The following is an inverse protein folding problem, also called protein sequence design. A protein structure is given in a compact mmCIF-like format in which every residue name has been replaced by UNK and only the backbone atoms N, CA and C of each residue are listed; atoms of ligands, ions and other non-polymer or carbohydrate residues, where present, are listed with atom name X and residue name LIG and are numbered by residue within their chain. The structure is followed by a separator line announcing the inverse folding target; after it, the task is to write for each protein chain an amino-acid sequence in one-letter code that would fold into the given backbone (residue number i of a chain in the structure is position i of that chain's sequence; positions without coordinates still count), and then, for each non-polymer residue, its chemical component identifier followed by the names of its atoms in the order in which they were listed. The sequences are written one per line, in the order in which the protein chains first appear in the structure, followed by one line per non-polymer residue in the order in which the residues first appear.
data_IF_898789393786
#
_entry.id   IF_898789393786
#
_cell.length_a   1.000
_cell.length_b   1.000
_cell.length_c   1.000
_cell.angle_alpha   90.00
_cell.angle_beta   90.00
_cell.angle_gamma   90.00
#
_symmetry.space_group_name_H-M   'P 1'
#
loop_
_entity.id
_entity.type
_entity.pdbx_description
1 polymer ?
#
# COMPACT_ATOMS: atom_id res chain seq x y z
N UNK A 1 -18.33 -12.15 -45.58
CA UNK A 1 -18.67 -13.28 -44.83
C UNK A 1 -18.80 -14.38 -45.70
N UNK A 2 -17.67 -15.26 -46.04
CA UNK A 2 -17.76 -16.71 -46.93
C UNK A 2 -18.19 -18.09 -46.31
N UNK A 3 -19.25 -18.36 -46.41
CA UNK A 3 -19.60 -19.85 -45.05
C UNK A 3 -19.04 -20.43 -46.56
N UNK A 4 -17.44 -20.99 -46.01
CA UNK A 4 -16.97 -22.60 -46.81
C UNK A 4 -17.75 -23.87 -46.08
N UNK A 5 -18.25 -24.48 -47.06
CA UNK A 5 -19.02 -25.68 -46.43
C UNK A 5 -18.00 -26.70 -46.96
N UNK A 6 -17.51 -27.57 -46.46
CA UNK A 6 -16.44 -28.68 -46.60
C UNK A 6 -17.36 -29.89 -47.74
N UNK A 7 -16.48 -30.05 -48.89
CA UNK A 7 -17.22 -31.46 -49.45
C UNK A 7 -16.27 -32.63 -49.22
N UNK A 8 -16.55 -32.91 -47.74
CA UNK A 8 -16.13 -34.36 -47.29
C UNK A 8 -17.00 -35.39 -46.81
N UNK A 9 -17.07 -36.32 -48.17
CA UNK A 9 -18.21 -37.09 -47.75
C UNK A 9 -17.87 -37.66 -45.79
N UNK A 10 -18.02 -37.23 -45.20
CA UNK A 10 -18.74 -38.10 -44.14
C UNK A 10 -20.05 -39.11 -44.38
N UNK A 11 -19.54 -40.21 -43.82
CA UNK A 11 -21.30 -41.11 -44.50
C UNK A 11 -21.66 -40.29 -42.90
N UNK A 12 -23.09 -40.26 -43.62
CA UNK A 12 -24.35 -39.59 -42.78
C UNK A 12 -24.68 -40.21 -41.74
N UNK A 13 -24.53 -40.13 -40.77
CA UNK A 13 -25.69 -41.00 -39.85
C UNK A 13 -26.35 -39.55 -39.55
N UNK A 14 -28.01 -39.43 -40.26
CA UNK A 14 -28.92 -38.99 -40.17
C UNK A 14 -29.31 -38.56 -39.02
N UNK A 15 -29.63 -36.85 -38.83
CA UNK A 15 -29.42 -36.42 -37.16
C UNK A 15 -28.74 -35.27 -36.88
N UNK A 16 -27.80 -34.45 -37.38
CA UNK A 16 -26.94 -33.72 -37.19
C UNK A 16 -26.90 -32.48 -38.02
N UNK A 17 -27.35 -31.53 -38.18
CA UNK A 17 -27.07 -30.85 -39.02
C UNK A 17 -25.83 -29.85 -38.58
N UNK A 18 -24.25 -29.84 -38.71
CA UNK A 18 -23.60 -29.53 -38.96
C UNK A 18 -23.40 -28.12 -38.14
N UNK A 19 -23.24 -27.75 -37.23
CA UNK A 19 -23.37 -25.91 -36.49
C UNK A 19 -22.46 -25.13 -37.27
N UNK A 20 -22.82 -24.50 -38.33
CA UNK A 20 -22.20 -23.35 -38.99
C UNK A 20 -21.18 -22.94 -37.91
N UNK A 21 -19.92 -23.24 -37.91
CA UNK A 21 -18.52 -22.66 -37.54
C UNK A 21 -17.98 -21.47 -38.01
N UNK A 22 -18.03 -20.16 -37.48
CA UNK A 22 -17.05 -19.40 -38.24
C UNK A 22 -15.79 -19.25 -37.87
N UNK A 23 -14.86 -19.41 -38.97
CA UNK A 23 -13.46 -19.57 -38.77
C UNK A 23 -13.15 -17.95 -39.41
N UNK A 24 -11.70 -17.79 -38.79
CA UNK A 24 -11.05 -16.27 -39.58
C UNK A 24 -10.32 -17.21 -40.47
N UNK A 25 -9.69 -16.45 -41.46
CA UNK A 25 -9.02 -16.85 -42.58
C UNK A 25 -7.76 -15.35 -42.76
N UNK A 26 -6.31 -15.65 -42.28
CA UNK A 26 -5.42 -15.12 -42.36
C UNK A 26 -4.26 -15.69 -43.68
N UNK A 27 -3.83 -14.86 -44.36
CA UNK A 27 -4.39 -13.65 -45.05
C UNK A 27 -5.89 -13.77 -45.40
N UNK A 28 -6.92 -12.60 -45.37
CA UNK A 28 -8.06 -12.61 -45.85
C UNK A 28 -8.41 -13.11 -47.28
N UNK A 29 -9.28 -13.85 -47.58
CA UNK A 29 -9.65 -14.64 -48.66
C UNK A 29 -9.25 -13.52 -50.12
N UNK A 30 -9.39 -13.79 -51.45
CA UNK A 30 -9.38 -12.83 -52.45
C UNK A 30 -10.85 -12.77 -52.46
N UNK A 31 -11.36 -11.63 -53.17
CA UNK A 31 -12.82 -11.55 -53.24
C UNK A 31 -13.85 -12.07 -54.03
N UNK A 32 -13.14 -13.15 -55.03
CA UNK A 32 -13.30 -14.21 -55.87
C UNK A 32 -12.16 -15.16 -55.53
N UNK A 33 -12.70 -15.80 -55.22
CA UNK A 33 -11.73 -17.56 -55.04
C UNK A 33 -12.36 -18.19 -56.41
N UNK A 34 -11.51 -18.99 -57.12
CA UNK A 34 -12.09 -19.94 -57.45
C UNK A 34 -12.42 -21.29 -57.55
N UNK A 35 -11.29 -21.60 -56.47
CA UNK A 35 -11.15 -23.19 -55.81
C UNK A 35 -10.47 -22.87 -54.66
N UNK A 36 -10.59 -23.95 -53.54
CA UNK A 36 -9.86 -23.86 -52.37
C UNK A 36 -9.88 -25.64 -52.02
N UNK A 37 -8.70 -26.10 -51.26
CA UNK A 37 -8.60 -27.41 -51.17
C UNK A 37 -8.15 -26.89 -49.57
N UNK A 38 -8.22 -28.04 -48.51
CA UNK A 38 -7.52 -28.26 -47.06
C UNK A 38 -6.43 -28.96 -47.29
N UNK A 39 -5.00 -28.20 -46.39
CA UNK A 39 -4.21 -29.45 -46.14
C UNK A 39 -4.28 -30.69 -45.65
N UNK A 40 -3.93 -31.56 -46.67
CA UNK A 40 -4.61 -32.44 -45.97
C UNK A 40 -3.49 -33.58 -44.08
N UNK A 41 -2.21 -32.78 -44.43
CA UNK A 41 -1.30 -32.70 -42.96
C UNK A 41 -1.60 -32.08 -41.84
N UNK A 42 -2.34 -30.72 -42.26
CA UNK A 42 -2.33 -29.44 -41.40
C UNK A 42 -3.99 -28.88 -41.83
N UNK A 43 -4.05 -29.46 -40.47
CA UNK A 43 -5.88 -29.14 -39.97
C UNK A 43 -6.05 -27.33 -40.19
N UNK A 44 -5.52 -26.50 -39.75
CA UNK A 44 -5.68 -24.87 -40.18
C UNK A 44 -5.00 -24.37 -41.55
N UNK A 45 -4.47 -25.03 -42.28
CA UNK A 45 -3.95 -24.75 -43.31
C UNK A 45 -5.24 -24.77 -44.60
N UNK A 46 -5.36 -24.20 -45.32
CA UNK A 46 -6.24 -23.60 -46.38
C UNK A 46 -5.50 -22.78 -47.72
N UNK A 47 -5.50 -23.96 -49.03
CA UNK A 47 -4.59 -22.96 -50.07
C UNK A 47 -6.00 -22.70 -50.71
N UNK A 48 -6.30 -21.81 -51.25
CA UNK A 48 -6.94 -21.09 -52.29
C UNK A 48 -6.52 -20.72 -53.60
N UNK A 49 -7.21 -21.03 -54.60
CA UNK A 49 -6.79 -20.46 -56.08
C UNK A 49 -7.46 -19.05 -56.43
N UNK A 50 -7.05 -17.93 -57.01
CA UNK A 50 -7.94 -16.88 -57.26
C UNK A 50 -8.05 -17.00 -59.05
N UNK A 51 -8.80 -15.86 -59.19
CA UNK A 51 -9.25 -15.91 -60.84
C UNK A 51 -8.37 -15.47 -61.65
N UNK A 52 -6.96 -15.58 -61.14
CA UNK A 52 -5.70 -14.98 -62.18
C UNK A 52 -5.06 -16.02 -62.18
N UNK A 53 -5.47 -17.41 -61.31
CA UNK A 53 -4.68 -18.35 -61.17
C UNK A 53 -3.42 -18.72 -60.74
N UNK A 54 -2.96 -17.77 -59.38
CA UNK A 54 -2.17 -17.68 -58.01
C UNK A 54 -2.96 -18.49 -56.98
N UNK A 55 -1.99 -19.30 -57.02
CA UNK A 55 -1.97 -20.29 -55.64
C UNK A 55 -1.69 -19.18 -54.60
N UNK A 56 -2.62 -19.89 -53.66
CA UNK A 56 -2.43 -18.54 -52.40
C UNK A 56 -2.40 -19.68 -50.99
N UNK A 57 -1.22 -19.42 -49.97
CA UNK A 57 -1.74 -20.11 -48.78
C UNK A 57 -2.41 -19.35 -47.27
N UNK A 58 -3.61 -20.09 -47.04
CA UNK A 58 -4.00 -19.35 -45.30
C UNK A 58 -3.59 -20.06 -44.51
N UNK A 59 -4.00 -19.38 -43.62
CA UNK A 59 -3.83 -20.28 -42.20
C UNK A 59 -5.50 -19.88 -41.51
N UNK A 60 -6.24 -21.01 -41.34
CA UNK A 60 -7.60 -20.95 -40.59
C UNK A 60 -7.48 -20.57 -39.03
N UNK A 61 -7.97 -20.08 -38.27
CA UNK A 61 -8.13 -20.19 -36.93
C UNK A 61 -9.25 -20.43 -36.62
N UNK A 62 -9.85 -20.95 -36.00
CA UNK A 62 -10.85 -21.55 -35.05
C UNK A 62 -11.25 -20.30 -34.09
N UNK A 63 -12.28 -19.95 -33.99
CA UNK A 63 -12.64 -18.94 -32.34
C UNK A 63 -12.60 -20.13 -31.20
N UNK A 64 -11.69 -20.18 -30.37
CA UNK A 64 -11.25 -20.52 -29.30
C UNK A 64 -12.21 -20.67 -28.38
N UNK A 65 -13.26 -21.26 -27.78
CA UNK A 65 -13.69 -21.20 -26.82
C UNK A 65 -13.41 -21.31 -25.79
N UNK A 66 -13.44 -20.55 -24.66
CA UNK A 66 -12.48 -20.75 -23.41
C UNK A 66 -13.71 -21.33 -22.35
N UNK A 67 -13.68 -22.22 -21.82
CA UNK A 67 -14.11 -22.64 -20.06
C UNK A 67 -13.32 -22.27 -19.23
N UNK A 68 -13.77 -21.46 -18.35
CA UNK A 68 -13.47 -21.50 -17.14
C UNK A 68 -14.02 -21.70 -15.72
N UNK A 69 -13.38 -22.61 -15.01
CA UNK A 69 -14.11 -23.81 -13.86
C UNK A 69 -14.03 -22.73 -12.24
N UNK A 70 -14.48 -22.59 -11.51
CA UNK A 70 -14.27 -22.24 -10.19
C UNK A 70 -13.06 -22.81 -9.11
N UNK A 71 -12.81 -23.67 -9.85
CA UNK A 71 -11.13 -24.20 -9.53
C UNK A 71 -10.03 -23.56 -10.45
N UNK A 72 -10.03 -22.59 -10.88
CA UNK A 72 -9.08 -21.71 -11.55
C UNK A 72 -8.65 -22.76 -12.63
N UNK A 73 -9.72 -23.54 -13.06
CA UNK A 73 -9.19 -24.02 -14.36
C UNK A 73 -9.17 -23.51 -15.62
N UNK A 74 -8.46 -23.26 -16.71
CA UNK A 74 -8.78 -22.53 -17.66
C UNK A 74 -8.83 -23.62 -18.76
N UNK A 75 -9.88 -24.30 -19.76
CA UNK A 75 -9.69 -24.74 -20.15
C UNK A 75 -10.66 -24.43 -21.86
N UNK A 76 -10.00 -25.19 -22.97
CA UNK A 76 -10.20 -24.82 -24.02
C UNK A 76 -9.89 -25.87 -25.44
N UNK A 77 -11.12 -26.11 -26.65
CA UNK A 77 -11.02 -26.75 -27.18
C UNK A 77 -9.86 -26.77 -28.04
N UNK A 78 -9.04 -27.90 -28.31
CA UNK A 78 -7.54 -28.12 -28.56
C UNK A 78 -7.94 -29.01 -29.96
N UNK A 79 -8.42 -28.56 -31.35
CA UNK A 79 -8.92 -29.50 -32.09
C UNK A 79 -9.75 -30.41 -31.84
N UNK A 80 -10.65 -31.06 -33.02
CA UNK A 80 -11.76 -31.68 -32.98
C UNK A 80 -12.21 -32.62 -31.97
N UNK A 81 -10.84 -33.61 -31.56
CA UNK A 81 -10.68 -34.63 -30.70
C UNK A 81 -10.25 -34.22 -29.44
N UNK A 82 -9.40 -32.74 -28.76
CA UNK A 82 -8.78 -32.80 -27.60
C UNK A 82 -9.55 -31.37 -27.13
N UNK A 83 -9.52 -31.52 -25.72
CA UNK A 83 -9.50 -30.46 -24.98
C UNK A 83 -8.22 -29.96 -24.41
N UNK A 84 -7.26 -28.72 -24.17
CA UNK A 84 -6.13 -28.54 -23.56
C UNK A 84 -6.98 -27.80 -22.51
N UNK A 85 -6.03 -27.77 -21.28
CA UNK A 85 -6.61 -27.03 -19.96
C UNK A 85 -5.32 -27.23 -19.14
N UNK A 86 -5.41 -25.81 -18.74
CA UNK A 86 -4.17 -25.39 -17.44
C UNK A 86 -4.59 -25.07 -16.06
N UNK A 87 -4.09 -25.79 -14.93
CA UNK A 87 -4.67 -25.40 -13.70
C UNK A 87 -3.74 -24.60 -13.55
N UNK A 88 -4.53 -24.13 -12.05
CA UNK A 88 -3.81 -22.68 -11.16
C UNK A 88 -1.96 -23.33 -10.86
N UNK A 89 -2.21 -24.79 -10.50
CA UNK A 89 -0.51 -25.27 -10.20
C UNK A 89 0.29 -24.97 -11.46
N UNK A 90 0.07 -25.03 -12.53
CA UNK A 90 0.62 -25.13 -14.28
C UNK A 90 1.81 -23.54 -13.25
N UNK A 91 2.78 -23.49 -14.32
CA UNK A 91 4.02 -22.42 -14.30
C UNK A 91 3.50 -21.37 -15.26
N UNK A 92 2.83 -21.81 -16.40
CA UNK A 92 1.71 -20.93 -17.21
C UNK A 92 1.40 -20.03 -16.42
N UNK A 93 0.00 -20.34 -15.13
CA UNK A 93 -0.82 -19.90 -14.58
C UNK A 93 0.00 -18.56 -13.32
N UNK A 94 0.98 -19.07 -12.63
CA UNK A 94 2.05 -18.18 -11.87
C UNK A 94 2.85 -17.39 -12.48
N UNK A 95 2.52 -17.09 -13.91
CA UNK A 95 2.85 -16.06 -14.60
C UNK A 95 2.09 -15.28 -14.78
N UNK A 96 0.93 -15.38 -14.88
CA UNK A 96 -0.27 -14.28 -14.70
C UNK A 96 -1.09 -13.56 -13.71
N UNK A 97 -0.27 -13.52 -12.24
CA UNK A 97 -0.63 -12.70 -11.13
C UNK A 97 -2.37 -13.25 -10.90
N UNK A 98 -2.95 -14.19 -10.75
CA UNK A 98 -3.86 -14.25 -10.71
C UNK A 98 -4.45 -14.27 -9.18
N UNK A 99 -5.30 -13.07 -8.65
CA UNK A 99 -5.91 -13.01 -7.95
C UNK A 99 -6.50 -14.21 -7.16
N UNK A 100 -7.42 -14.74 -8.29
CA UNK A 100 -8.08 -16.03 -7.43
C UNK A 100 -7.97 -16.67 -6.90
N UNK A 101 -6.70 -17.45 -6.77
CA UNK A 101 -6.66 -18.33 -5.57
C UNK A 101 -6.19 -17.77 -4.33
N UNK A 102 -6.00 -16.81 -4.17
CA UNK A 102 -6.16 -15.52 -2.79
C UNK A 102 -7.18 -15.54 -2.45
N UNK A 103 -8.27 -15.17 -3.07
CA UNK A 103 -9.46 -14.67 -2.99
C UNK A 103 -10.44 -15.90 -2.85
N UNK A 104 -9.58 -17.23 -2.80
CA UNK A 104 -10.17 -18.38 -2.73
C UNK A 104 -9.76 -18.85 -1.23
N UNK A 105 -8.52 -18.32 -0.87
CA UNK A 105 -8.04 -18.94 0.49
C UNK A 105 -8.59 -17.90 1.23
N UNK A 106 -8.59 -16.78 1.01
CA UNK A 106 -9.01 -15.73 2.29
C UNK A 106 -10.60 -16.00 2.30
N UNK A 107 -11.67 -16.63 1.78
CA UNK A 107 -13.00 -17.32 1.52
C UNK A 107 -12.93 -17.93 2.47
N UNK A 108 -11.86 -18.73 2.38
CA UNK A 108 -11.94 -20.53 3.25
C UNK A 108 -11.75 -19.97 4.65
N UNK A 109 -11.04 -18.68 4.87
CA UNK A 109 -10.60 -18.19 5.88
C UNK A 109 -10.71 -17.19 6.69
N UNK A 110 -12.15 -17.38 6.37
CA UNK A 110 -13.70 -16.56 6.43
C UNK A 110 -12.60 -14.47 6.55
N UNK A 111 -12.16 -14.15 6.18
CA UNK A 111 -10.97 -13.14 5.71
C UNK A 111 -12.42 -12.03 5.66
N UNK A 112 -12.42 -10.66 6.63
CA UNK A 112 -13.14 -9.84 6.67
C UNK A 112 -14.30 -10.16 7.55
N UNK A 113 -14.42 -11.28 7.69
CA UNK A 113 -15.72 -11.77 8.80
C UNK A 113 -15.55 -11.78 9.73
N UNK A 114 -14.13 -12.30 10.36
CA UNK A 114 -13.65 -12.03 11.72
C UNK A 114 -14.44 -11.21 12.55
N UNK A 115 -14.86 -11.31 13.66
CA UNK A 115 -15.38 -10.18 14.88
C UNK A 115 -14.26 -9.38 15.01
N UNK A 116 -13.13 -9.27 15.04
CA UNK A 116 -11.98 -8.73 15.70
C UNK A 116 -11.34 -8.13 14.24
N UNK A 117 -11.53 -6.93 14.01
CA UNK A 117 -10.86 -6.56 12.84
C UNK A 117 -9.58 -6.57 12.40
N UNK A 118 -8.16 -6.36 13.74
CA UNK A 118 -7.04 -6.52 13.85
C UNK A 118 -6.89 -7.90 13.11
N UNK A 119 -7.62 -8.94 13.56
CA UNK A 119 -7.23 -10.70 13.27
C UNK A 119 -7.56 -10.83 11.76
N UNK A 120 -8.09 -9.99 10.94
CA UNK A 120 -8.45 -9.77 9.10
C UNK A 120 -6.98 -9.53 9.16
N UNK A 121 -6.05 -8.45 9.31
CA UNK A 121 -4.79 -8.40 8.74
C UNK A 121 -3.65 -9.22 8.71
N UNK A 122 -4.07 -10.21 9.63
CA UNK A 122 -2.87 -11.54 9.91
C UNK A 122 -3.70 -12.44 8.82
N UNK A 123 -4.77 -12.37 8.13
CA UNK A 123 -5.77 -13.33 6.98
C UNK A 123 -5.20 -12.22 6.06
N UNK A 124 -4.58 -11.53 5.43
CA UNK A 124 -4.29 -10.30 4.24
C UNK A 124 -2.84 -10.81 4.01
N UNK A 125 -2.94 -10.96 2.62
CA UNK A 125 -1.32 -11.54 2.37
C UNK A 125 -0.65 -10.37 1.88
N UNK A 126 -1.16 -9.82 2.39
CA UNK A 126 0.07 -8.02 1.75
C UNK A 126 -0.07 -6.91 3.01
N UNK A 127 0.90 -6.53 3.49
CA UNK A 127 1.29 -6.00 4.36
C UNK A 127 0.86 -4.47 4.80
N UNK A 128 -0.44 -3.68 3.18
CA UNK A 128 -1.19 -2.67 3.35
C UNK A 128 -2.47 -2.89 3.76
N UNK A 129 -2.92 -4.26 3.41
CA UNK A 129 -3.94 -4.61 3.94
C UNK A 129 -3.86 -4.90 5.84
N UNK A 130 -3.21 -5.64 5.80
CA UNK A 130 -2.76 -5.74 7.28
C UNK A 130 -2.69 -4.76 8.17
N UNK A 131 -2.02 -3.57 7.96
CA UNK A 131 -1.97 -2.23 8.42
C UNK A 131 -3.01 -1.74 8.58
N UNK A 132 -4.08 -1.96 7.13
CA UNK A 132 -5.38 -1.01 7.18
C UNK A 132 -6.24 -1.92 8.41
N UNK A 133 -6.32 -3.02 8.19
CA UNK A 133 -6.83 -3.77 9.76
C UNK A 133 -6.98 -3.20 10.73
N UNK A 134 -5.00 -3.71 11.06
CA UNK A 134 -4.61 -2.80 12.41
C UNK A 134 -5.07 -1.42 12.70
N UNK A 135 -4.76 -0.65 11.91
CA UNK A 135 -5.61 1.14 11.79
C UNK A 135 -6.83 1.08 11.95
N UNK A 136 -7.66 0.52 11.29
CA UNK A 136 -9.35 0.43 11.68
C UNK A 136 -9.74 -0.14 13.07
N UNK A 137 -9.04 -1.06 13.73
CA UNK A 137 -9.06 -1.98 14.96
C UNK A 137 -8.92 -0.39 15.68
N UNK A 138 -7.60 0.08 15.74
CA UNK A 138 -7.17 1.23 16.39
C UNK A 138 -7.98 2.10 16.51
N UNK A 139 -8.63 2.87 15.27
CA UNK A 139 -9.54 3.77 14.97
C UNK A 139 -10.48 3.35 15.99
N UNK A 140 -11.59 2.39 15.69
CA UNK A 140 -12.58 1.96 16.44
C UNK A 140 -12.69 1.85 18.35
N UNK A 141 -11.28 1.33 18.72
CA UNK A 141 -10.58 1.28 19.70
C UNK A 141 -10.73 2.83 20.63
N UNK A 142 -10.21 3.67 19.82
CA UNK A 142 -10.27 5.36 20.35
C UNK A 142 -11.34 6.05 20.31
N UNK A 143 -12.34 5.56 19.11
CA UNK A 143 -13.80 6.26 19.32
C UNK A 143 -14.80 5.42 20.47
N UNK A 144 -14.59 4.27 20.72
CA UNK A 144 -15.42 3.11 21.83
C UNK A 144 -15.10 3.61 23.02
N UNK A 145 -13.30 3.77 23.28
CA UNK A 145 -13.37 4.18 24.57
C UNK A 145 -13.01 5.76 24.53
N UNK A 146 -14.01 6.78 24.04
CA UNK A 146 -14.46 7.54 24.51
C UNK A 146 -13.52 8.89 24.25
N UNK A 147 -11.85 8.53 23.57
CA UNK A 147 -10.85 9.54 23.48
C UNK A 147 -10.70 10.61 22.15
N UNK A 148 -11.68 9.73 21.24
CA UNK A 148 -11.91 10.61 19.85
C UNK A 148 -13.70 10.79 19.86
N UNK A 149 -13.83 12.30 20.14
CA UNK A 149 -15.09 11.94 20.56
C UNK A 149 -15.65 12.67 18.63
N UNK A 150 -16.11 11.86 17.82
CA UNK A 150 -17.04 11.55 17.16
C UNK A 150 -18.07 10.46 16.34
N UNK A 151 -18.86 10.98 15.52
CA UNK A 151 -20.21 9.73 15.12
C UNK A 151 -19.24 9.01 14.04
N UNK A 152 -18.89 8.95 13.40
CA UNK A 152 -17.37 8.17 12.47
C UNK A 152 -16.73 7.36 13.03
N UNK A 153 -17.03 6.03 13.30
CA UNK A 153 -16.36 4.98 13.58
C UNK A 153 -15.18 4.54 13.86
N UNK A 154 -14.32 5.42 12.50
CA UNK A 154 -13.35 5.09 12.11
C UNK A 154 -12.78 6.49 11.39
N UNK A 155 -12.60 7.71 12.39
CA UNK A 155 -12.39 9.03 12.32
C UNK A 155 -10.75 9.10 11.46
N UNK A 156 -10.39 9.50 10.39
CA UNK A 156 -9.10 10.38 10.03
C UNK A 156 -8.32 11.04 10.62
N UNK A 157 -7.19 12.01 10.83
CA UNK A 157 -6.26 12.77 11.06
C UNK A 157 -6.64 14.15 10.69
N UNK A 158 -7.09 14.11 9.31
CA UNK A 158 -7.73 15.51 8.76
C UNK A 158 -9.18 15.60 9.34
N UNK A 159 -10.04 14.50 9.99
CA UNK A 159 -11.14 15.11 10.66
C UNK A 159 -11.26 15.24 12.38
N UNK A 160 -10.10 14.35 12.92
CA UNK A 160 -9.51 15.30 14.03
C UNK A 160 -8.93 16.35 14.32
N UNK A 161 -7.99 16.78 13.30
CA UNK A 161 -7.95 18.40 12.88
C UNK A 161 -9.12 19.22 12.53
N UNK A 162 -10.10 18.91 12.23
CA UNK A 162 -10.74 19.69 11.41
C UNK A 162 -10.55 20.49 10.18
N UNK A 163 -9.86 19.67 9.58
CA UNK A 163 -9.81 20.21 8.05
C UNK A 163 -10.07 19.96 6.95
N UNK A 164 -11.52 19.23 7.12
CA UNK A 164 -11.90 18.48 6.16
C UNK A 164 -13.58 19.90 6.24
N UNK A 165 -13.41 20.43 7.56
CA UNK A 165 -14.94 21.36 7.41
C UNK A 165 -14.32 23.08 6.74
N UNK A 166 -15.59 23.13 6.38
CA UNK A 166 -15.91 24.71 5.55
C UNK A 166 -16.27 25.60 6.47
N UNK A 167 -15.79 26.97 7.10
CA UNK A 167 -14.36 27.76 6.63
C UNK A 167 -13.50 26.94 7.52
N UNK A 168 -12.46 26.90 6.65
CA UNK A 168 -10.97 26.07 7.30
C UNK A 168 -11.05 26.47 8.92
N UNK A 169 -11.26 25.97 9.99
CA UNK A 169 -10.46 25.68 10.96
C UNK A 169 -9.61 26.09 11.21
N UNK A 170 -8.97 27.17 11.83
CA UNK A 170 -7.33 27.35 12.68
C UNK A 170 -7.45 26.48 13.32
N UNK A 171 -6.27 25.25 13.23
CA UNK A 171 -5.67 24.71 14.39
C UNK A 171 -5.45 25.76 15.63
N UNK A 172 -5.13 26.03 16.58
CA UNK A 172 -4.88 27.07 17.60
C UNK A 172 -3.47 25.90 18.42
N UNK A 173 -2.11 25.95 17.98
CA UNK A 173 -1.39 24.63 18.18
C UNK A 173 -0.66 25.56 19.42
N UNK A 174 -0.23 25.65 20.69
CA UNK A 174 0.44 25.66 21.42
C UNK A 174 2.09 25.60 21.31
N UNK A 175 2.91 26.18 21.01
CA UNK A 175 4.36 26.17 20.63
C UNK A 175 5.22 26.06 21.81
N UNK A 176 5.82 24.72 21.82
CA UNK A 176 6.44 24.54 23.50
C UNK A 176 7.90 24.72 22.92
N UNK A 177 8.73 25.15 23.75
CA UNK A 177 10.35 25.35 23.23
C UNK A 177 11.09 23.70 24.35
N UNK A 178 11.09 22.59 23.87
CA UNK A 178 11.64 21.92 24.82
C UNK A 178 12.99 21.76 24.56
N UNK A 179 13.73 21.72 26.03
CA UNK A 179 15.14 21.52 26.08
C UNK A 179 15.42 20.02 25.85
N UNK A 180 16.76 20.36 24.63
CA UNK A 180 17.41 19.34 24.54
C UNK A 180 18.46 18.45 26.06
N UNK A 181 17.80 17.87 26.99
CA UNK A 181 18.50 17.64 28.08
C UNK A 181 19.55 16.84 27.72
N UNK A 182 19.42 15.80 26.74
CA UNK A 182 20.68 14.49 26.62
C UNK A 182 21.93 15.14 26.56
N UNK A 183 21.51 16.01 25.55
CA UNK A 183 23.11 16.72 24.98
C UNK A 183 24.01 17.57 26.26
N UNK A 184 23.11 18.07 27.27
CA UNK A 184 23.86 18.90 28.15
C UNK A 184 24.03 20.22 27.98
N UNK A 185 22.99 20.67 26.93
CA UNK A 185 22.60 22.25 26.60
C UNK A 185 21.65 22.51 27.23
N UNK A 186 21.46 23.58 28.05
CA UNK A 186 20.40 24.18 29.11
C UNK A 186 19.82 24.75 27.27
N UNK A 187 20.47 25.50 26.60
CA UNK A 187 20.30 26.71 26.23
C UNK A 187 19.45 26.50 24.71
N UNK A 188 19.42 24.84 24.30
CA UNK A 188 19.49 24.63 23.06
C UNK A 188 17.42 23.66 23.37
N UNK A 189 16.61 24.26 22.59
CA UNK A 189 15.30 24.28 23.01
C UNK A 189 14.47 23.94 21.12
N UNK A 190 13.99 22.32 21.05
CA UNK A 190 13.51 21.61 20.08
C UNK A 190 12.11 23.03 20.44
N UNK A 191 11.60 23.40 18.80
CA UNK A 191 10.03 23.73 18.67
C UNK A 191 9.10 22.65 18.29
N UNK A 192 8.54 22.55 19.05
CA UNK A 192 7.40 21.24 19.30
C UNK A 192 5.72 22.21 19.23
N UNK A 193 5.01 21.58 18.32
CA UNK A 193 3.57 22.32 18.44
C UNK A 193 2.47 20.97 18.77
N UNK A 194 2.11 21.54 20.55
CA UNK A 194 0.79 20.78 20.32
C UNK A 194 -1.05 21.53 20.58
N UNK A 195 -1.53 20.42 20.52
CA UNK A 195 -2.61 20.49 21.01
C UNK A 195 -3.51 19.53 21.18
N UNK A 196 -4.55 19.54 22.22
CA UNK A 196 -5.36 18.54 22.27
C UNK A 196 -5.86 17.29 20.72
N UNK A 197 -6.01 17.86 20.07
CA UNK A 197 -6.46 17.63 18.59
C UNK A 197 -5.37 17.21 17.75
N UNK A 198 -4.07 17.76 17.84
CA UNK A 198 -2.51 17.01 17.66
C UNK A 198 -2.61 15.31 18.48
N UNK A 199 -2.79 15.63 19.78
CA UNK A 199 -2.67 14.59 20.47
C UNK A 199 -3.70 13.51 20.28
N UNK A 200 -4.86 13.33 20.20
CA UNK A 200 -5.61 12.65 19.46
C UNK A 200 -5.03 11.94 17.90
N UNK A 201 -4.93 13.26 17.14
CA UNK A 201 -4.38 12.77 16.16
C UNK A 201 -2.70 11.60 15.69
N UNK A 202 -1.84 12.06 17.06
CA UNK A 202 -0.83 11.17 17.27
C UNK A 202 -1.38 9.73 18.01
N UNK A 203 -2.35 9.71 18.39
CA UNK A 203 -2.95 8.39 19.05
C UNK A 203 -3.37 7.50 17.36
N UNK A 204 -4.11 8.37 16.91
CA UNK A 204 -4.02 7.65 14.84
C UNK A 204 -3.14 7.25 14.49
N UNK A 205 -2.02 7.26 14.60
CA UNK A 205 -0.98 7.29 14.12
C UNK A 205 -0.35 5.80 14.88
N UNK A 206 -0.92 5.46 16.17
CA UNK A 206 -0.49 4.60 17.22
C UNK A 206 0.83 4.97 17.94
N UNK A 207 1.11 6.47 17.77
CA UNK A 207 2.27 7.00 18.52
C UNK A 207 1.08 7.57 19.90
N UNK A 208 1.35 6.43 21.58
CA UNK A 208 0.66 6.62 22.11
C UNK A 208 1.44 7.74 23.33
N UNK A 209 1.18 8.74 23.01
CA UNK A 209 1.97 9.92 24.15
C UNK A 209 0.77 9.89 25.05
N UNK A 210 0.48 10.29 26.32
CA UNK A 210 -0.55 10.51 27.42
C UNK A 210 -0.45 12.21 27.30
N UNK A 211 -1.48 12.37 27.32
CA UNK A 211 -1.91 14.45 27.45
C UNK A 211 -1.75 14.57 28.92
N UNK A 212 -0.51 14.89 29.30
CA UNK A 212 0.03 15.55 30.66
C UNK A 212 -0.45 15.32 31.70
N UNK A 213 0.55 14.37 32.76
CA UNK A 213 0.87 14.59 33.99
C UNK A 213 1.29 15.82 33.91
N UNK A 214 0.82 16.96 35.01
CA UNK A 214 1.11 18.62 34.59
C UNK A 214 2.36 18.96 35.26
N UNK A 215 3.29 17.97 34.90
CA UNK A 215 4.70 18.73 35.17
C UNK A 215 5.70 18.63 33.84
N UNK A 216 6.59 19.48 33.78
CA UNK A 216 7.43 19.89 32.29
C UNK A 216 8.61 19.29 33.02
N UNK A 217 8.92 18.16 32.59
CA UNK A 217 10.04 17.23 32.59
C UNK A 217 9.57 15.96 33.35
N UNK A 218 10.33 14.76 32.66
CA UNK A 218 11.68 14.28 31.76
C UNK A 218 11.25 13.05 30.77
N UNK A 219 12.23 12.41 30.19
CA UNK A 219 12.66 11.52 28.96
C UNK A 219 11.88 10.03 29.01
N UNK A 220 10.99 10.18 31.01
CA UNK A 220 10.34 9.02 31.69
C UNK A 220 8.80 8.72 31.33
N UNK A 221 8.04 9.51 30.38
CA UNK A 221 6.77 8.82 30.31
C UNK A 221 6.66 7.04 30.00
N UNK A 222 6.64 6.08 31.02
CA UNK A 222 7.20 4.70 30.89
C UNK A 222 6.33 4.05 29.89
N UNK A 223 5.82 4.48 29.26
CA UNK A 223 4.78 4.32 28.01
C UNK A 223 5.60 4.61 26.27
N UNK A 224 6.50 5.53 26.37
CA UNK A 224 7.20 5.55 25.74
C UNK A 224 8.49 4.97 25.44
N UNK A 225 9.12 4.48 26.74
CA UNK A 225 9.96 3.40 26.80
C UNK A 225 9.14 1.97 26.41
N UNK A 226 8.29 1.34 27.09
CA UNK A 226 7.46 0.42 26.38
C UNK A 226 7.15 0.29 24.94
N UNK A 227 6.86 1.35 24.29
CA UNK A 227 6.57 1.47 22.87
C UNK A 227 7.76 1.28 21.84
N UNK A 228 9.06 1.91 22.45
CA UNK A 228 10.34 1.61 21.94
C UNK A 228 10.90 0.20 22.20
N UNK A 229 10.40 -0.02 23.23
CA UNK A 229 11.33 -1.52 23.68
C UNK A 229 10.01 -2.49 22.62
N UNK A 230 9.17 -2.65 22.32
CA UNK A 230 8.04 -3.00 21.54
C UNK A 230 8.63 -3.47 20.20
N UNK A 231 9.24 -2.33 19.46
CA UNK A 231 9.65 -1.89 17.90
C UNK A 231 11.10 -2.82 18.50
N UNK A 232 11.93 -2.33 19.31
CA UNK A 232 13.15 -3.28 19.54
C UNK A 232 12.81 -5.15 19.47
N UNK A 233 11.77 -5.44 20.01
CA UNK A 233 11.18 -6.78 20.19
C UNK A 233 11.01 -7.58 19.02
N UNK A 234 10.29 -6.44 18.34
CA UNK A 234 9.96 -7.12 16.92
C UNK A 234 10.89 -6.53 15.84
N UNK A 235 12.27 -6.36 16.00
CA UNK A 235 13.75 -6.11 15.56
C UNK A 235 13.75 -4.95 14.33
N UNK A 236 12.80 -3.90 14.54
CA UNK A 236 12.86 -3.04 14.33
C UNK A 236 13.57 -1.92 14.91
N UNK A 237 15.03 -1.61 14.96
CA UNK A 237 16.05 -0.82 15.52
C UNK A 237 15.95 0.43 15.07
N UNK A 238 16.06 0.37 13.66
CA UNK A 238 16.05 2.05 12.58
C UNK A 238 14.90 2.66 12.89
N UNK A 239 13.89 1.88 13.29
CA UNK A 239 12.26 2.75 13.58
C UNK A 239 12.77 3.30 14.95
N UNK A 240 12.77 2.54 15.51
CA UNK A 240 13.19 2.85 17.25
C UNK A 240 13.84 4.15 17.34
N UNK A 241 15.01 4.20 16.73
CA UNK A 241 16.39 5.17 16.85
C UNK A 241 15.91 6.36 16.20
N UNK A 242 15.17 6.30 14.98
CA UNK A 242 14.42 7.66 14.32
C UNK A 242 13.25 8.32 15.44
N UNK A 243 12.37 7.61 16.24
CA UNK A 243 11.47 7.83 16.88
C UNK A 243 12.18 8.24 18.45
N UNK A 244 13.04 7.70 19.14
CA UNK A 244 13.71 7.74 19.96
C UNK A 244 14.27 9.60 19.66
N UNK A 245 14.96 9.92 18.50
CA UNK A 245 16.10 10.75 18.21
C UNK A 245 14.68 11.88 17.68
N UNK A 246 13.56 11.47 17.04
CA UNK A 246 12.71 12.35 16.96
C UNK A 246 12.05 12.65 18.48
N UNK A 247 12.49 12.23 20.12
CA UNK A 247 11.90 12.78 20.88
C UNK A 247 12.69 13.17 21.65
N UNK A 248 14.10 13.94 21.25
CA UNK A 248 15.24 14.46 22.11
C UNK A 248 15.92 13.33 22.55
N UNK A 249 15.86 12.50 22.25
CA UNK A 249 16.37 10.79 23.63
C UNK A 249 17.26 10.46 22.65
N UNK A 250 18.10 10.93 22.88
CA UNK A 250 20.00 10.93 22.22
C UNK A 250 20.30 9.86 22.86
N UNK A 251 20.40 9.37 24.15
CA UNK A 251 21.36 8.62 24.53
C UNK A 251 20.52 7.00 24.51
N UNK A 252 19.41 7.21 24.46
CA UNK A 252 18.88 5.68 24.56
C UNK A 252 18.72 5.33 23.10
N UNK A 253 18.32 6.60 22.09
CA UNK A 253 19.04 6.00 20.72
C UNK A 253 20.17 5.53 20.58
N UNK A 254 21.38 5.83 21.27
CA UNK A 254 22.62 5.14 21.05
C UNK A 254 22.64 3.50 22.00
N UNK A 255 21.90 3.76 22.92
CA UNK A 255 21.69 2.19 23.72
C UNK A 255 20.75 1.30 22.68
N UNK A 256 19.43 1.31 22.01
CA UNK A 256 18.56 0.88 21.36
C UNK A 256 19.88 0.35 19.86
N UNK A 257 20.83 0.90 19.20
CA UNK A 257 21.69 1.39 18.34
C UNK A 257 22.94 0.05 18.96
N UNK A 258 23.59 0.20 19.80
CA UNK A 258 24.46 -0.65 20.32
C UNK A 258 23.75 -2.16 20.84
N UNK A 259 22.13 -2.10 20.98
CA UNK A 259 21.77 -3.50 21.39
C UNK A 259 21.65 -4.36 19.90
N UNK A 260 20.43 -3.08 18.84
CA UNK A 260 20.52 -3.87 17.81
C UNK A 260 22.10 -4.22 16.48
N UNK A 261 22.99 -3.22 17.06
CA UNK A 261 24.18 -3.71 16.06
C UNK A 261 25.01 -5.07 16.72
N UNK A 262 24.71 -5.56 17.52
CA UNK A 262 25.11 -6.93 18.23
C UNK A 262 24.14 -8.26 17.95
N UNK A 263 23.52 -8.05 17.65
CA UNK A 263 22.69 -9.02 16.86
C UNK A 263 23.08 -9.38 15.47
N UNK A 264 23.76 -8.91 14.50
CA UNK A 264 24.21 -9.43 13.33
C UNK A 264 24.85 -9.00 12.38
N UNK A 265 25.77 -9.39 11.66
CA UNK A 265 26.52 -8.44 10.59
C UNK A 265 25.71 -7.60 9.99
N UNK A 266 24.72 -7.78 9.28
CA UNK A 266 24.00 -6.91 8.73
C UNK A 266 23.45 -5.47 9.49
N UNK A 267 23.87 -5.43 10.43
CA UNK A 267 23.50 -3.64 10.92
C UNK A 267 24.50 -3.10 11.45
N UNK A 268 26.31 -3.65 10.27
CA UNK A 268 27.15 -2.30 10.00
C UNK A 268 26.78 -1.03 10.36
N UNK A 269 25.74 -0.66 9.75
CA UNK A 269 24.99 1.00 9.55
C UNK A 269 24.87 1.40 11.03
N UNK A 270 23.97 0.27 11.76
CA UNK A 270 23.22 1.19 12.89
C UNK A 270 24.90 1.48 14.10
N UNK A 271 26.18 0.85 13.82
CA UNK A 271 27.16 1.19 14.60
C UNK A 271 27.84 2.61 14.66
N UNK A 272 27.83 2.48 12.84
CA UNK A 272 28.27 3.80 12.08
C UNK A 272 27.07 4.82 12.05
N UNK A 273 25.97 4.99 12.60
CA UNK A 273 24.88 6.04 13.12
C UNK A 273 25.58 5.88 14.64
N UNK A 274 25.79 4.95 15.48
CA UNK A 274 26.29 5.10 16.95
C UNK A 274 27.01 6.39 17.13
N UNK A 275 27.56 5.58 16.54
CA UNK A 275 29.38 6.98 16.59
C UNK A 275 28.84 8.35 15.60
N UNK A 276 28.26 7.97 14.98
CA UNK A 276 28.05 9.72 14.12
C UNK A 276 26.98 9.90 15.46
N UNK A 277 26.05 9.50 16.41
CA UNK A 277 25.24 10.10 17.29
C UNK A 277 25.90 10.59 18.37
N UNK A 278 26.44 9.49 18.90
CA UNK A 278 27.84 10.62 20.25
C UNK A 278 28.64 11.48 19.92
N UNK A 279 28.84 11.55 18.31
CA UNK A 279 29.71 12.74 18.62
C UNK A 279 28.93 13.82 17.58
N UNK A 280 27.25 14.24 18.01
CA UNK A 280 26.64 15.04 17.91
C UNK A 280 27.16 16.23 17.97
N UNK A 281 27.49 17.38 16.81
CA UNK A 281 27.83 18.68 17.05
C UNK A 281 26.57 19.63 16.58
N UNK A 282 26.14 21.07 17.18
CA UNK A 282 25.43 21.42 16.90
C UNK A 282 25.95 22.50 15.73
N UNK A 283 27.46 22.94 15.59
CA UNK A 283 28.04 23.81 14.35
C UNK A 283 27.16 23.66 13.57
N UNK A 284 26.29 24.35 12.28
CA UNK A 284 25.78 24.13 11.53
C UNK A 284 27.11 24.14 10.33
N UNK A 285 28.29 24.80 10.71
CA UNK A 285 29.23 24.71 9.77
C UNK A 285 30.55 23.33 10.34
N UNK A 286 30.20 22.55 11.17
CA UNK A 286 30.81 21.67 11.91
C UNK A 286 31.03 20.71 10.51
N UNK A 287 32.65 19.89 10.77
CA UNK A 287 32.75 18.39 10.17
C UNK A 287 31.77 17.63 10.09
N UNK A 288 31.75 18.00 11.23
CA UNK A 288 30.08 16.56 11.58
C UNK A 288 29.40 16.58 11.07
N UNK A 289 28.61 17.91 10.57
CA UNK A 289 27.57 17.41 9.25
C UNK A 289 27.71 17.84 8.37
N UNK A 290 29.21 17.81 7.84
CA UNK A 290 29.14 17.61 6.50
C UNK A 290 29.22 16.27 6.32
N UNK A 291 29.97 15.40 7.05
CA UNK A 291 30.25 14.07 7.22
C UNK A 291 28.69 13.05 7.47
N UNK A 292 28.05 13.92 8.26
CA UNK A 292 26.45 13.27 8.56
C UNK A 292 25.71 13.18 6.89
N UNK A 293 26.26 14.27 6.39
CA UNK A 293 25.17 14.69 5.01
C UNK A 293 26.06 13.44 3.73
N UNK A 294 27.16 13.39 3.85
CA UNK A 294 27.76 12.56 2.78
C UNK A 294 27.25 11.14 3.08
N UNK A 295 27.58 11.25 4.66
CA UNK A 295 27.23 9.58 4.84
C UNK A 295 25.84 9.51 4.82
N UNK A 296 24.18 9.74 5.01
CA UNK A 296 23.58 9.75 4.38
C UNK A 296 22.94 9.27 3.00
N UNK A 297 23.84 9.61 2.64
CA UNK A 297 23.57 9.08 0.50
C UNK A 297 24.21 7.43 0.90
N UNK A 298 25.03 7.29 1.87
CA UNK A 298 25.59 5.50 2.09
C UNK A 298 24.54 4.65 2.60
N UNK A 299 23.23 5.52 3.45
CA UNK A 299 22.52 4.49 4.40
C UNK A 299 21.41 3.95 3.66
N UNK A 300 21.40 2.35 3.46
CA UNK A 300 20.08 1.69 2.95
C UNK A 300 19.07 1.96 3.45
N UNK A 301 19.15 2.20 5.08
CA UNK A 301 17.62 2.38 5.70
C UNK A 301 17.07 3.37 6.03
N UNK A 302 15.66 3.98 5.48
CA UNK A 302 15.30 5.14 5.55
C UNK A 302 15.11 5.39 6.75
N UNK A 303 14.92 4.86 7.78
CA UNK A 303 14.70 5.76 9.18
C UNK A 303 16.02 6.28 9.61
N UNK A 304 17.15 5.58 9.51
CA UNK A 304 18.34 6.42 9.79
C UNK A 304 18.67 7.08 8.69
N UNK A 305 18.54 7.58 7.13
CA UNK A 305 18.84 8.32 6.80
C UNK A 305 17.85 9.40 7.12
N UNK A 306 16.33 9.31 7.35
CA UNK A 306 15.50 10.34 8.10
C UNK A 306 16.06 11.07 9.63
N UNK A 307 16.58 9.93 10.24
CA UNK A 307 17.55 10.48 11.79
C UNK A 307 18.48 11.11 11.27
N UNK A 308 19.82 11.21 10.34
CA UNK A 308 20.56 12.25 10.27
C UNK A 308 20.45 13.36 9.60
N UNK A 309 19.00 13.26 8.47
CA UNK A 309 17.97 14.24 7.90
C UNK A 309 17.43 15.65 8.96
N UNK A 310 17.22 14.65 10.28
CA UNK A 310 16.20 15.42 11.74
C UNK A 310 17.47 16.45 11.47
N UNK A 311 18.86 15.53 12.48
CA UNK A 311 19.85 16.00 13.08
C UNK A 311 20.57 17.32 11.95
N UNK A 312 20.53 16.86 10.84
CA UNK A 312 21.23 18.48 10.08
C UNK A 312 19.77 19.30 9.49
N UNK A 313 19.04 19.28 10.06
CA UNK A 313 18.18 20.12 9.66
C UNK A 313 18.05 21.90 9.75
N UNK A 314 18.16 22.64 8.86
CA UNK A 314 18.49 23.60 9.34
C UNK A 314 17.07 24.26 9.16
N UNK A 315 16.96 25.89 10.49
CA UNK A 315 15.79 26.74 10.68
C UNK A 315 14.32 25.72 10.17
N UNK A 316 14.14 24.57 11.30
CA UNK A 316 12.73 24.07 11.02
C UNK A 316 12.46 23.62 9.60
N UNK A 317 13.34 23.21 8.73
CA UNK A 317 13.11 22.60 7.79
C UNK A 317 12.96 21.20 7.39
N UNK A 318 11.67 20.50 7.47
CA UNK A 318 11.79 18.78 7.48
C UNK A 318 11.60 18.34 6.64
N UNK A 319 11.42 18.54 5.49
CA UNK A 319 11.22 18.38 3.81
C UNK A 319 11.73 16.97 4.01
N UNK A 320 13.11 16.52 3.74
CA UNK A 320 13.80 16.03 4.26
C UNK A 320 13.52 14.49 4.84
N UNK A 321 12.89 14.60 5.72
CA UNK A 321 12.55 13.31 6.38
C UNK A 321 11.00 13.12 5.98
N UNK A 322 10.29 14.49 5.67
CA UNK A 322 9.05 14.05 5.48
C UNK A 322 8.52 13.50 4.15
N UNK A 323 9.57 13.40 3.21
CA UNK A 323 9.96 13.14 1.52
C UNK A 323 10.24 12.28 1.72
N UNK A 324 11.25 11.74 2.42
CA UNK A 324 12.03 9.77 2.79
C UNK A 324 10.74 8.96 2.50
N UNK A 325 11.53 8.68 0.81
CA UNK A 325 10.70 6.83 0.57
C UNK A 325 11.11 6.22 1.69
N UNK A 326 10.24 5.13 1.94
CA UNK A 326 10.35 3.77 2.65
C UNK A 326 10.15 4.04 4.15
N UNK A 327 9.95 5.54 4.48
CA UNK A 327 8.95 5.60 6.00
C UNK A 327 7.86 5.57 5.63
N UNK A 328 7.32 4.57 7.36
CA UNK A 328 5.52 4.88 6.98
C UNK A 328 4.55 5.73 7.03
N UNK A 329 3.75 5.86 6.36
CA UNK A 329 3.12 7.21 6.46
C UNK A 329 2.62 7.31 7.85
N UNK A 330 2.20 6.62 9.16
CA UNK A 330 2.07 6.77 10.28
C UNK A 330 3.36 7.78 10.98
N UNK A 331 4.49 7.21 10.83
CA UNK A 331 5.52 8.36 11.15
C UNK A 331 5.89 9.31 10.91
N UNK A 332 5.49 9.65 9.36
CA UNK A 332 5.42 10.77 8.72
C UNK A 332 4.84 11.94 9.67
N UNK A 333 3.55 11.27 9.34
CA UNK A 333 2.50 12.35 9.80
C UNK A 333 2.20 12.54 11.49
N UNK A 334 2.94 11.43 12.03
CA UNK A 334 3.03 11.70 13.16
C UNK A 334 4.67 12.71 13.75
N UNK A 335 5.57 12.52 12.72
CA UNK A 335 6.43 13.70 12.70
C UNK A 335 5.97 14.52 12.00
N UNK A 336 5.20 15.31 11.50
CA UNK A 336 4.37 16.20 10.86
C UNK A 336 3.92 17.17 12.24
N UNK A 337 2.91 15.97 12.50
CA UNK A 337 2.12 16.71 13.95
C UNK A 337 2.46 17.36 15.01
N UNK A 338 4.04 16.42 15.44
CA UNK A 338 5.19 17.37 16.74
C UNK A 338 5.78 18.67 15.78
N UNK A 339 6.38 19.10 14.76
CA UNK A 339 7.16 19.73 14.47
C UNK A 339 6.91 20.86 13.40
N UNK A 340 5.48 20.19 12.53
CA UNK A 340 4.80 21.64 11.32
C UNK A 340 3.90 22.40 12.32
N UNK A 341 4.65 23.60 11.80
CA UNK A 341 3.50 24.94 12.29
C UNK A 341 1.77 24.63 11.57
N UNK A 342 1.01 25.00 12.18
CA UNK A 342 -0.30 24.95 11.49
C UNK A 342 -0.69 24.80 10.45
N UNK A 343 -0.18 25.92 9.60
CA UNK A 343 -0.04 26.40 8.06
C UNK A 343 0.51 25.33 7.33
N UNK A 344 1.69 24.48 7.56
CA UNK A 344 2.66 23.69 7.13
C UNK A 344 2.17 22.58 7.22
N UNK A 345 1.33 22.12 8.58
CA UNK A 345 0.90 20.94 8.38
C UNK A 345 -0.47 21.00 7.31
N UNK A 346 -1.19 21.89 7.74
CA UNK A 346 -2.73 21.83 6.65
C UNK A 346 -1.99 21.48 5.42
N UNK A 347 -1.22 22.14 4.55
CA UNK A 347 -1.12 22.11 3.74
C UNK A 347 -0.12 20.50 3.46
N UNK A 348 0.77 19.97 4.30
CA UNK A 348 1.77 19.08 4.09
C UNK A 348 0.29 17.96 3.98
N UNK A 349 -0.77 17.54 4.87
CA UNK A 349 -1.48 16.54 4.96
C UNK A 349 -2.31 16.40 3.54
N UNK A 350 -3.02 17.83 3.06
CA UNK A 350 -3.66 17.80 1.81
C UNK A 350 -2.95 16.82 1.20
N UNK A 351 -1.59 17.68 0.45
CA UNK A 351 -0.78 17.29 -0.60
C UNK A 351 -0.39 15.56 -0.25
N UNK A 352 -0.23 15.01 0.71
CA UNK A 352 -0.01 13.75 1.28
C UNK A 352 -1.21 12.83 1.10
N UNK A 353 -2.66 13.38 1.31
CA UNK A 353 -3.71 12.33 1.19
C UNK A 353 -3.97 12.65 -0.46
N UNK A 354 -4.03 14.06 -1.17
CA UNK A 354 -3.80 13.44 -3.00
C UNK A 354 -3.18 12.59 -3.26
N UNK A 355 -1.79 12.92 -2.87
CA UNK A 355 -0.81 11.56 -3.61
C UNK A 355 -1.17 10.73 -3.15
N UNK A 356 -1.46 9.86 -1.77
CA UNK A 356 -1.63 8.85 -1.76
C UNK A 356 -3.63 8.11 -2.25
N UNK A 357 -4.29 9.08 -2.40
CA UNK A 357 -5.42 8.80 -2.92
C UNK A 357 -5.27 8.87 -4.43
N UNK A 358 -4.32 9.61 -5.31
CA UNK A 358 -3.96 8.90 -6.96
C UNK A 358 -3.28 7.83 -6.61
N UNK A 359 -2.35 7.29 -5.92
CA UNK A 359 -1.75 5.87 -5.83
C UNK A 359 -2.23 5.09 -5.19
N UNK A 360 -3.61 4.94 -4.91
CA UNK A 360 -3.86 4.28 -4.42
C UNK A 360 -3.54 3.42 -3.05
N UNK A 361 -2.79 4.09 -2.46
CA UNK A 361 -1.75 3.40 -1.30
C UNK A 361 -2.88 3.75 0.26
N UNK A 362 -3.06 2.12 0.62
CA UNK A 362 -4.25 2.24 1.51
C UNK A 362 -4.12 2.97 2.74
N UNK A 363 -2.77 3.23 3.26
CA UNK A 363 -2.38 3.72 4.31
C UNK A 363 -2.46 5.34 4.16
N UNK A 364 -3.08 5.89 3.19
CA UNK A 364 -4.54 6.98 3.16
C UNK A 364 -5.28 7.31 3.85
N UNK A 365 -6.02 5.69 4.29
CA UNK A 365 -6.81 6.00 5.22
C UNK A 365 -6.47 6.74 7.09
N UNK A 366 -5.66 6.60 7.15
CA UNK A 366 -5.34 7.41 8.17
C UNK A 366 -5.92 8.66 8.13
N UNK A 367 -5.13 9.37 7.02
CA UNK A 367 -5.69 10.84 6.85
C UNK A 367 -7.41 10.90 6.45
N UNK A 368 -7.89 10.05 5.64
CA UNK A 368 -9.19 10.18 5.04
C UNK A 368 -10.16 9.85 6.12
N UNK A 369 -9.29 8.90 6.77
CA UNK A 369 -10.73 7.38 7.42
C UNK A 369 -11.89 7.15 6.81
N UNK A 370 -13.14 6.83 7.21
CA UNK A 370 -14.28 6.43 6.77
C UNK A 370 -15.24 7.32 6.32
N UNK A 371 -14.51 8.19 5.52
CA UNK A 371 -15.30 9.53 5.01
C UNK A 371 -15.25 8.57 3.33
N UNK A 372 -15.77 10.41 2.36
CA UNK A 372 -16.45 10.18 1.03
C UNK A 372 -14.75 10.05 0.24
N UNK A 373 -13.86 10.80 0.83
CA UNK A 373 -12.55 10.74 0.63
C UNK A 373 -12.03 9.49 0.57
N UNK A 374 -12.37 8.80 1.73
CA UNK A 374 -11.92 7.66 1.80
C UNK A 374 -12.63 6.32 1.12
N UNK A 375 -13.41 6.57 0.52
CA UNK A 375 -14.59 5.34 -0.26
C UNK A 375 -13.06 5.88 -1.72
N UNK A 376 -13.51 7.09 -1.89
CA UNK A 376 -12.49 7.31 -3.61
C UNK A 376 -10.84 6.66 -3.41
N UNK A 377 -10.35 6.76 -2.26
CA UNK A 377 -9.48 5.67 -1.58
C UNK A 377 -9.40 4.50 -2.56
N UNK A 378 -10.43 3.97 -1.92
CA UNK A 378 -10.77 2.66 -1.92
C UNK A 378 -10.75 2.06 -3.28
N UNK A 379 -11.70 2.89 -3.99
CA UNK A 379 -12.22 3.06 -5.54
C UNK A 379 -10.65 3.05 -6.16
N UNK A 380 -10.06 3.40 -5.91
CA UNK A 380 -8.65 3.53 -6.60
C UNK A 380 -7.71 2.59 -6.46
N UNK A 381 -7.98 2.03 -5.35
CA UNK A 381 -6.64 0.87 -5.04
C UNK A 381 -7.83 -0.27 -5.62
N UNK A 382 -8.91 -0.60 -6.11
CA UNK A 382 -9.58 -1.58 -6.47
C UNK A 382 -9.27 -1.00 -8.21
N UNK A 383 -9.26 -0.32 -8.73
CA UNK A 383 -8.89 0.45 -9.93
C UNK A 383 -7.57 -0.85 -10.34
N UNK A 384 -6.77 -0.32 -9.21
CA UNK A 384 -5.28 -0.67 -9.87
C UNK A 384 -5.30 -2.15 -9.05
N UNK A 385 -5.47 -3.10 -8.02
CA UNK A 385 -5.39 -4.21 -7.85
C UNK A 385 -6.06 -5.02 -8.14
N UNK A 386 -7.57 -4.55 -8.60
CA UNK A 386 -8.79 -5.14 -8.64
C UNK A 386 -8.92 -6.68 -7.93
N UNK A 387 -8.41 -6.34 -6.35
CA UNK A 387 -8.91 -6.83 -5.10
C UNK A 387 -10.54 -6.53 -4.64
N UNK A 388 -11.64 -6.76 -5.10
CA UNK A 388 -13.00 -6.86 -5.01
C UNK A 388 -13.02 -7.19 -3.78
N UNK A 389 -12.34 -8.31 -3.13
CA UNK A 389 -13.29 -9.15 -2.14
C UNK A 389 -12.39 -7.87 -0.76
N UNK A 390 -11.13 -7.77 -0.72
CA UNK A 390 -10.76 -6.92 0.30
C UNK A 390 -11.94 -5.30 0.55
N UNK A 391 -11.46 -4.92 -1.03
CA UNK A 391 -12.20 -3.52 -0.97
C UNK A 391 -14.08 -3.54 -0.25
N UNK A 392 -14.48 -4.55 -0.79
CA UNK A 392 -16.30 -4.86 -0.26
C UNK A 392 -15.98 -4.87 0.91
N UNK A 393 -15.97 -5.86 1.81
CA UNK A 393 -15.47 -6.32 2.90
C UNK A 393 -15.07 -5.00 4.05
N UNK A 394 -13.85 -4.08 3.49
CA UNK A 394 -13.73 -2.75 4.54
C UNK A 394 -14.68 -1.61 4.25
N UNK A 395 -15.63 -1.73 2.78
CA UNK A 395 -16.28 -1.04 2.60
C UNK A 395 -18.17 -0.98 3.71
N UNK A 396 -18.13 -2.48 4.17
CA UNK A 396 -19.59 -2.98 4.35
C UNK A 396 -18.95 -2.92 5.81
N UNK A 397 -17.67 -2.49 6.34
CA UNK A 397 -17.38 -2.97 7.58
C UNK A 397 -17.32 -1.48 8.33
N UNK A 398 -16.60 -0.49 7.72
CA UNK A 398 -15.98 0.34 8.06
C UNK A 398 -16.79 1.99 7.41
N UNK A 399 -17.43 1.85 6.51
CA UNK A 399 -18.05 3.05 6.10
C UNK A 399 -19.31 3.86 6.36
N UNK A 400 -19.50 4.93 6.41
CA UNK A 400 -20.85 5.19 7.20
C UNK A 400 -22.19 4.12 5.68
N UNK A 401 -23.45 4.07 6.52
CA UNK A 401 -24.64 4.01 5.50
C UNK A 401 -24.56 4.17 4.47
N UNK A 402 -25.31 6.10 4.61
CA UNK A 402 -24.95 6.78 3.21
C UNK A 402 -24.03 6.64 2.11
N UNK A 403 -22.78 6.24 2.52
CA UNK A 403 -22.11 6.41 1.58
C UNK A 403 -21.78 4.90 0.62
N UNK A 404 -22.33 4.06 1.11
CA UNK A 404 -22.94 2.57 0.31
C UNK A 404 -24.21 2.64 -0.56
N UNK A 405 -24.88 3.62 -0.47
CA UNK A 405 -26.08 4.23 -1.29
C UNK A 405 -27.31 2.94 -1.22
N UNK A 406 -26.90 2.40 0.47
CA UNK A 406 -27.82 1.07 1.24
C UNK A 406 -29.20 1.83 1.50
N UNK A 407 -30.45 1.72 1.06
CA UNK A 407 -31.56 2.14 1.91
C UNK A 407 -31.51 2.59 3.36
N UNK A 408 -32.17 3.09 4.38
CA UNK A 408 -32.02 3.30 5.65
C UNK A 408 -32.86 1.88 6.45
#
# INVERSE_FOLDING_TARGET
TVDLIPIHSAVLTEDNEPGALERMIIPPLPPYPTSFNWHPAHQNRLLCINHQGILMDHTVYERITIGWSANSTIAWNHSAKSIKYHKASDTIMKNLDDLTPILKKRAVMHYGLVPELSQNGELADNEQLKNLWNWLYLSQTLVEDGIILTKNRHPGVLMVLKLDVQPEPFIKSELIQRPWTDIGSKIHTARLYRSPDRDRALLLCGWRFEPHSKAPSTFADEKNVLFLDRLEREGSYSRAVAIAVWNLCLRHAIDILNRGASKGPATASLNVVAMALSGFSEDSNSMWREMCVKSRALLTDPYLRATFAFLTADNDQYDAVLNESGISVQDRVAFALLYLSDAKLADYLKKLMMKLTDEGNLAGFLLTGATADGAKLLSRYLHITKDVQSCALIAIRCLPHPLLGLPE
#
